data_IF_775466215425
#
_entry.id   IF_775466215425
#
_cell.length_a   1.000
_cell.length_b   1.000
_cell.length_c   1.000
_cell.angle_alpha   90.00
_cell.angle_beta   90.00
_cell.angle_gamma   90.00
#
_symmetry.space_group_name_H-M   'P 1'
#
loop_
_entity.id
_entity.type
_entity.pdbx_description
1 polymer ?
#
# COMPACT_ATOMS: atom_id res chain seq x y z
N UNK A 1 -14.46 7.43 6.74
CA UNK A 1 -14.73 6.41 6.17
C UNK A 1 -13.80 5.56 6.50
N UNK A 2 -13.95 4.41 7.02
CA UNK A 2 -13.24 3.12 7.45
C UNK A 2 -12.08 2.70 5.93
N UNK A 3 -11.00 2.32 6.67
CA UNK A 3 -9.87 2.22 5.33
C UNK A 3 -10.19 0.95 4.84
N UNK A 4 -10.71 -0.32 4.99
CA UNK A 4 -11.51 -1.58 4.63
C UNK A 4 -12.15 -0.61 2.99
N UNK A 5 -13.18 -0.10 3.61
CA UNK A 5 -14.47 0.68 2.25
C UNK A 5 -13.28 1.47 1.25
N UNK A 6 -12.73 2.16 1.70
CA UNK A 6 -11.24 3.09 0.85
C UNK A 6 -11.04 1.86 -0.07
N UNK A 7 -10.17 0.91 0.54
CA UNK A 7 -9.72 -0.57 -0.47
C UNK A 7 -10.37 -0.68 -1.45
N UNK A 8 -11.69 -1.07 -1.06
CA UNK A 8 -12.73 -1.81 -1.81
C UNK A 8 -13.46 -0.90 -2.97
N UNK A 9 -13.27 0.04 -2.76
CA UNK A 9 -13.61 1.30 -3.62
C UNK A 9 -12.52 1.84 -4.54
N UNK A 10 -11.36 1.85 -4.25
CA UNK A 10 -10.35 2.66 -5.00
C UNK A 10 -9.98 0.85 -6.35
N UNK A 11 -10.29 1.48 -7.70
CA UNK A 11 -9.86 0.38 -8.81
C UNK A 11 -8.57 -0.07 -9.36
N UNK A 12 -8.26 -0.72 -8.50
CA UNK A 12 -7.01 -1.40 -8.39
C UNK A 12 -7.04 -2.79 -9.85
N UNK A 13 -5.97 -3.00 -10.84
CA UNK A 13 -5.77 -3.24 -11.32
C UNK A 13 -6.31 -5.23 -11.19
N UNK A 14 -6.59 -6.14 -12.25
CA UNK A 14 -7.00 -7.24 -11.91
C UNK A 14 -5.97 -7.94 -10.96
N UNK A 15 -6.15 -9.10 -10.59
CA UNK A 15 -5.26 -10.23 -9.68
C UNK A 15 -4.70 -8.93 -8.49
N UNK A 16 -4.76 -8.21 -8.41
CA UNK A 16 -4.16 -7.45 -7.33
C UNK A 16 -5.12 -7.41 -5.92
N UNK A 17 -4.34 -7.96 -4.81
CA UNK A 17 -5.15 -7.57 -3.50
C UNK A 17 -4.35 -6.82 -2.86
N UNK A 18 -5.13 -6.14 -1.94
CA UNK A 18 -4.47 -4.71 -1.02
C UNK A 18 -4.78 -5.00 0.47
N UNK A 19 -4.07 -5.07 1.53
CA UNK A 19 -4.48 -5.27 2.89
C UNK A 19 -3.63 -4.26 3.33
N UNK A 20 -4.08 -3.75 4.42
CA UNK A 20 -3.55 -2.66 5.89
C UNK A 20 -3.40 -3.43 7.27
N UNK A 21 -2.87 -3.37 8.11
CA UNK A 21 -2.37 -3.34 9.47
C UNK A 21 -1.29 -2.52 10.22
N UNK A 22 -1.91 -2.55 11.40
CA UNK A 22 -0.94 -1.35 11.86
C UNK A 22 0.22 -2.05 12.96
N UNK A 23 1.24 -1.38 12.76
CA UNK A 23 2.81 -1.49 13.16
C UNK A 23 3.09 -0.40 14.68
N UNK A 24 4.27 -0.17 15.05
CA UNK A 24 4.35 0.63 15.96
C UNK A 24 4.42 2.04 15.62
N UNK A 25 5.58 2.03 13.87
CA UNK A 25 5.59 3.56 13.53
C UNK A 25 4.26 3.92 12.95
N UNK A 26 3.23 2.94 12.72
CA UNK A 26 1.63 3.60 12.02
C UNK A 26 1.26 2.39 11.24
N UNK A 27 0.72 2.75 9.86
CA UNK A 27 -0.43 1.90 9.47
C UNK A 27 0.30 1.40 7.93
N UNK A 28 0.81 -0.22 7.77
CA UNK A 28 1.23 -0.57 6.55
C UNK A 28 0.10 -1.00 5.57
N UNK A 29 0.07 -0.52 4.11
CA UNK A 29 -0.33 -0.87 3.27
C UNK A 29 0.40 -1.92 2.66
N UNK A 30 0.13 -2.86 2.33
CA UNK A 30 0.68 -3.99 1.43
C UNK A 30 -0.33 -4.03 0.23
N UNK A 31 0.37 -4.09 -0.86
CA UNK A 31 -0.32 -4.69 -2.75
C UNK A 31 0.48 -5.38 -2.53
N UNK A 32 -0.42 -6.67 -3.38
CA UNK A 32 0.14 -7.94 -3.91
C UNK A 32 -0.41 -8.16 -5.48
N UNK A 33 0.08 -8.63 -6.45
CA UNK A 33 -0.33 -8.74 -7.74
C UNK A 33 0.59 -9.91 -7.95
N UNK A 34 -0.71 -10.99 -8.36
CA UNK A 34 0.23 -12.36 -9.37
C UNK A 34 0.07 -12.27 -10.85
N UNK A 35 0.76 -12.10 -11.51
CA UNK A 35 1.19 -12.27 -12.92
C UNK A 35 1.48 -13.51 -13.43
N UNK A 36 0.74 -14.86 -13.22
CA UNK A 36 0.74 -16.08 -13.91
C UNK A 36 1.83 -16.80 -12.61
N UNK A 37 3.05 -17.11 -12.97
CA UNK A 37 3.96 -17.55 -11.69
C UNK A 37 4.37 -16.58 -10.97
N UNK A 38 4.31 -15.65 -11.24
CA UNK A 38 5.57 -14.61 -10.90
C UNK A 38 4.48 -14.07 -9.81
N UNK A 39 5.24 -13.82 -8.26
CA UNK A 39 4.33 -12.90 -7.31
C UNK A 39 5.03 -11.34 -7.17
N UNK A 40 4.25 -10.61 -7.32
CA UNK A 40 4.91 -9.24 -7.20
C UNK A 40 4.35 -8.55 -5.74
N UNK A 41 5.07 -7.39 -5.12
CA UNK A 41 4.41 -6.55 -4.35
C UNK A 41 4.87 -5.73 -4.02
N UNK A 42 4.46 -4.56 -2.93
CA UNK A 42 5.13 -3.73 -2.37
C UNK A 42 4.18 -3.28 -0.95
N UNK A 43 5.01 -2.07 0.36
CA UNK A 43 4.90 -1.69 0.99
C UNK A 43 4.70 -0.66 1.47
N UNK A 44 3.58 0.24 1.57
CA UNK A 44 3.90 1.52 2.19
C UNK A 44 3.47 1.85 3.85
N UNK A 45 4.32 2.54 4.37
CA UNK A 45 3.91 2.93 5.81
C UNK A 45 3.68 4.33 5.57
N UNK A 46 2.50 4.55 5.87
CA UNK A 46 1.55 5.73 6.70
C UNK A 46 2.23 5.91 7.97
N UNK A 47 2.97 6.84 8.24
CA UNK A 47 3.99 7.36 9.55
C UNK A 47 2.49 7.81 10.62
N UNK A 48 2.13 7.63 11.90
CA UNK A 48 1.60 8.42 12.64
C UNK A 48 1.75 10.23 12.39
N UNK A 49 3.09 10.13 12.61
CA UNK A 49 3.44 12.06 12.12
C UNK A 49 2.77 12.16 11.31
N UNK A 50 2.70 12.05 9.88
CA UNK A 50 2.65 11.82 8.53
C UNK A 50 0.62 12.39 8.59
N UNK A 51 -0.13 11.00 9.32
CA UNK A 51 -1.02 11.14 9.29
C UNK A 51 -2.33 12.17 10.26
N UNK A 52 -1.19 12.41 11.59
CA UNK A 52 -1.28 13.64 12.38
C UNK A 52 -1.12 14.90 11.55
N UNK A 53 -0.17 15.13 10.70
CA UNK A 53 -0.15 16.64 10.22
C UNK A 53 -0.56 16.89 9.38
N UNK A 54 -1.71 15.94 8.43
CA UNK A 54 -1.71 16.27 7.07
C UNK A 54 -3.47 15.77 7.25
N UNK A 55 -3.93 14.73 8.13
CA UNK A 55 -4.83 13.71 8.79
C UNK A 55 -4.70 12.54 7.63
N UNK A 56 -5.44 11.78 9.00
CA UNK A 56 -5.65 10.47 8.27
C UNK A 56 -6.13 9.89 7.10
N UNK A 57 -7.70 10.41 7.13
CA UNK A 57 -8.13 9.95 5.80
C UNK A 57 -7.60 10.70 4.41
N UNK A 58 -7.37 11.65 4.07
CA UNK A 58 -6.34 12.44 3.29
C UNK A 58 -5.10 11.68 2.91
N UNK A 59 -4.50 11.06 3.71
CA UNK A 59 -3.39 10.51 3.75
C UNK A 59 -3.46 9.17 3.31
N UNK A 60 -4.34 8.30 3.94
CA UNK A 60 -5.13 6.99 3.28
C UNK A 60 -5.36 7.00 1.92
N UNK A 61 -5.99 8.05 1.51
CA UNK A 61 -6.62 8.04 -0.25
C UNK A 61 -5.00 8.45 -0.82
N UNK A 62 -4.17 9.23 -0.51
CA UNK A 62 -2.62 9.46 -1.43
C UNK A 62 -2.49 8.16 -1.38
N UNK A 63 -2.15 7.45 -0.07
CA UNK A 63 -1.09 5.95 -0.06
C UNK A 63 -1.89 4.92 -1.66
N UNK A 64 -2.87 4.67 -0.65
CA UNK A 64 -4.47 3.88 -2.09
C UNK A 64 -3.69 4.43 -3.69
N UNK A 65 -3.94 5.62 -4.06
CA UNK A 65 -3.46 6.09 -5.37
C UNK A 65 -1.90 6.04 -5.89
N UNK A 66 -0.78 5.92 -4.38
CA UNK A 66 0.56 5.55 -4.67
C UNK A 66 0.94 3.86 -5.14
N UNK A 67 -0.52 3.38 -4.36
CA UNK A 67 -0.58 1.57 -4.32
C UNK A 67 -0.78 1.27 -6.04
N UNK A 68 -2.05 2.07 -6.33
CA UNK A 68 -2.82 1.70 -7.78
C UNK A 68 -1.17 2.20 -8.62
N UNK A 69 -1.26 3.03 -8.88
CA UNK A 69 -0.11 4.06 -9.80
C UNK A 69 1.50 2.94 -9.99
N UNK A 70 1.43 1.92 -8.96
CA UNK A 70 3.13 0.78 -8.77
C UNK A 70 2.08 -0.30 -9.28
N UNK A 71 0.82 -0.34 -8.83
CA UNK A 71 0.04 -1.68 -9.18
C UNK A 71 -0.06 -1.77 -11.14
N UNK A 72 -0.35 -0.42 -11.94
CA UNK A 72 -0.53 0.30 -13.14
C UNK A 72 1.01 0.07 -13.68
N UNK A 73 1.65 0.41 -13.27
CA UNK A 73 3.57 0.73 -13.99
C UNK A 73 4.29 -0.21 -13.64
N UNK A 74 4.12 -1.31 -12.64
CA UNK A 74 4.40 -2.48 -12.45
C UNK A 74 4.69 -2.37 -10.77
N UNK A 75 4.31 -3.70 -10.03
CA UNK A 75 5.18 -4.28 -8.76
C UNK A 75 6.80 -4.87 -8.75
N UNK A 76 7.01 -4.64 -8.03
CA UNK A 76 8.47 -5.20 -7.95
C UNK A 76 8.41 -6.71 -7.44
N UNK A 77 9.30 -7.63 -8.12
CA UNK A 77 9.08 -9.06 -7.75
C UNK A 77 9.42 -9.64 -6.42
N UNK A 78 8.48 -10.10 -6.00
CA UNK A 78 8.89 -10.96 -4.95
C UNK A 78 9.23 -12.49 -4.55
N UNK A 79 10.55 -12.06 -4.25
CA UNK A 79 11.59 -13.28 -4.16
C UNK A 79 11.09 -14.17 -3.26
N UNK A 80 10.70 -15.41 -3.38
CA UNK A 80 10.99 -16.38 -2.24
C UNK A 80 11.99 -16.12 -0.87
N UNK A 81 11.72 -15.73 -0.21
CA UNK A 81 12.04 -15.65 1.44
C UNK A 81 12.73 -14.29 1.26
N UNK A 82 12.14 -13.19 0.71
CA UNK A 82 13.04 -11.87 0.98
C UNK A 82 11.54 -11.29 1.24
N UNK A 83 11.97 -9.99 2.23
CA UNK A 83 10.97 -8.94 2.60
C UNK A 83 9.97 -8.28 1.45
N UNK A 84 8.99 -7.10 1.82
CA UNK A 84 8.58 -6.36 0.72
C UNK A 84 9.53 -5.18 1.14
N UNK A 85 9.62 -4.76 -0.78
CA UNK A 85 10.06 -3.77 -0.70
C UNK A 85 9.23 -2.52 -0.55
N UNK A 86 9.29 -1.53 0.81
CA UNK A 86 8.70 -0.82 2.20
C UNK A 86 9.18 0.81 1.48
N UNK A 87 8.39 1.49 0.97
CA UNK A 87 8.04 2.57 1.05
C UNK A 87 7.82 3.38 2.47
N UNK A 88 8.45 4.44 2.68
CA UNK A 88 8.26 5.96 3.92
C UNK A 88 7.43 6.55 3.37
N UNK A 89 6.23 6.77 4.01
CA UNK A 89 5.57 8.12 4.25
C UNK A 89 5.60 9.32 5.12
N UNK A 90 6.90 9.33 5.00
CA UNK A 90 6.83 10.55 5.86
C UNK A 90 6.14 12.18 5.72
N UNK A 91 5.87 12.95 6.68
CA UNK A 91 5.13 14.02 6.88
C UNK A 91 5.95 15.28 6.54
N UNK A 92 6.84 14.96 5.37
CA UNK A 92 7.99 16.70 5.37
C UNK A 92 7.56 17.39 5.99
#
# INVERSE_FOLDING_TARGET
MDVQTQIDQTPFPDGTQVSSYEEMEGRVFRIRQRLGEVRRGLEILLTDEAAQRYGEEPMVATVLQQLQKHAETGLPVLEAGKEYERLVFVGD
#
